data_IF_655514163724
#
_entry.id   IF_655514163724
#
_cell.length_a   1.000
_cell.length_b   1.000
_cell.length_c   1.000
_cell.angle_alpha   90.00
_cell.angle_beta   90.00
_cell.angle_gamma   90.00
#
_symmetry.space_group_name_H-M   'P 1'
#
loop_
_entity.id
_entity.type
_entity.pdbx_description
1 polymer ?
#
# COMPACT_ATOMS: atom_id res chain seq x y z
N UNK A 1 -72.86 6.56 -44.50
CA UNK A 1 -71.44 5.40 -44.29
C UNK A 1 -70.39 6.39 -43.84
N UNK A 2 -69.73 6.19 -42.81
CA UNK A 2 -67.99 7.22 -42.33
C UNK A 2 -67.56 5.70 -42.49
N UNK A 3 -65.93 6.32 -42.85
CA UNK A 3 -64.76 5.52 -43.17
C UNK A 3 -64.07 5.34 -41.87
N UNK A 4 -63.61 4.02 -41.69
CA UNK A 4 -62.74 3.74 -40.65
C UNK A 4 -61.08 4.36 -41.09
N UNK A 5 -60.60 4.90 -40.31
CA UNK A 5 -58.88 4.75 -40.82
C UNK A 5 -58.27 4.49 -39.23
N UNK A 6 -57.98 2.76 -39.43
CA UNK A 6 -57.02 2.32 -38.16
C UNK A 6 -55.88 2.55 -38.19
N UNK A 7 -55.08 3.58 -37.21
CA UNK A 7 -53.88 3.77 -36.81
C UNK A 7 -53.44 2.81 -36.38
N UNK A 8 -52.41 2.11 -36.59
CA UNK A 8 -51.64 0.99 -35.76
C UNK A 8 -50.73 1.91 -35.02
N UNK A 9 -51.05 2.04 -33.52
CA UNK A 9 -50.11 2.55 -32.74
C UNK A 9 -49.03 1.25 -32.43
N UNK A 10 -47.78 1.46 -33.38
CA UNK A 10 -46.34 0.95 -33.28
C UNK A 10 -46.03 1.37 -31.62
N UNK A 11 -45.89 0.65 -30.61
CA UNK A 11 -45.31 1.01 -29.00
C UNK A 11 -43.88 0.32 -29.30
N UNK A 12 -42.75 1.41 -29.49
CA UNK A 12 -41.82 1.50 -28.85
C UNK A 12 -41.51 1.36 -27.95
N UNK A 13 -40.84 0.24 -27.18
CA UNK A 13 -40.66 0.04 -25.56
C UNK A 13 -39.33 1.06 -25.55
N UNK A 14 -39.80 2.24 -25.06
CA UNK A 14 -38.37 2.83 -24.47
C UNK A 14 -37.73 2.49 -23.33
N UNK A 15 -36.58 1.47 -23.42
CA UNK A 15 -36.08 0.97 -22.28
C UNK A 15 -35.62 2.95 -21.77
N UNK A 16 -35.67 2.76 -20.46
CA UNK A 16 -35.34 3.78 -19.55
C UNK A 16 -33.98 3.84 -19.28
N UNK A 17 -33.01 4.44 -19.82
CA UNK A 17 -31.79 4.20 -19.16
C UNK A 17 -32.18 4.38 -17.75
N UNK A 18 -31.13 3.75 -16.83
CA UNK A 18 -30.94 4.03 -15.91
C UNK A 18 -30.11 5.39 -14.89
N UNK A 19 -30.69 6.36 -15.14
CA UNK A 19 -30.22 7.58 -14.69
C UNK A 19 -30.29 7.64 -13.33
N UNK A 20 -28.71 6.93 -12.81
CA UNK A 20 -28.04 6.82 -11.74
C UNK A 20 -28.41 7.90 -10.11
N UNK A 21 -28.92 9.13 -10.77
CA UNK A 21 -28.68 10.92 -9.90
C UNK A 21 -29.31 10.72 -8.29
N UNK A 22 -30.14 9.75 -7.75
CA UNK A 22 -30.76 9.85 -6.82
C UNK A 22 -30.63 8.35 -6.06
N UNK A 23 -29.84 8.19 -5.01
CA UNK A 23 -29.55 7.23 -4.45
C UNK A 23 -30.79 6.83 -3.54
N UNK A 24 -31.72 6.55 -4.14
CA UNK A 24 -32.72 5.37 -3.63
C UNK A 24 -32.67 4.55 -4.75
N UNK A 25 -31.49 3.52 -5.15
CA UNK A 25 -31.61 2.57 -5.70
C UNK A 25 -32.17 1.07 -4.55
N UNK A 26 -33.89 1.39 -5.20
CA UNK A 26 -34.45 -0.11 -4.35
C UNK A 26 -33.47 -1.14 -4.48
N UNK A 27 -33.26 -1.77 -2.96
CA UNK A 27 -32.46 -2.61 -3.66
C UNK A 27 -32.63 -3.78 -3.98
N UNK A 28 -32.19 -4.20 -5.21
CA UNK A 28 -32.60 -5.36 -6.28
C UNK A 28 -32.94 -6.44 -5.34
N UNK A 29 -34.02 -7.07 -5.29
CA UNK A 29 -34.03 -8.18 -5.00
C UNK A 29 -33.30 -9.30 -5.28
N UNK A 30 -32.61 -10.20 -4.68
CA UNK A 30 -32.02 -11.24 -5.03
C UNK A 30 -32.58 -12.24 -6.65
N UNK A 31 -33.64 -11.97 -6.69
CA UNK A 31 -34.61 -12.44 -7.81
C UNK A 31 -34.09 -11.66 -9.15
N UNK A 32 -34.37 -10.26 -9.04
CA UNK A 32 -34.10 -9.27 -9.88
C UNK A 32 -32.25 -9.19 -10.54
N UNK A 33 -31.39 -9.30 -9.54
CA UNK A 33 -29.71 -9.56 -9.76
C UNK A 33 -29.68 -10.65 -10.58
N UNK A 34 -30.38 -11.88 -10.27
CA UNK A 34 -30.51 -13.51 -10.68
C UNK A 34 -30.74 -13.24 -12.16
N UNK A 35 -31.99 -12.68 -12.48
CA UNK A 35 -32.53 -12.24 -13.59
C UNK A 35 -31.19 -11.31 -14.55
N UNK A 36 -30.94 -10.26 -14.09
CA UNK A 36 -29.60 -9.31 -15.17
C UNK A 36 -28.62 -10.21 -14.74
N UNK A 37 -28.07 -11.19 -14.35
CA UNK A 37 -26.79 -12.00 -14.41
C UNK A 37 -27.33 -12.73 -15.13
N UNK A 38 -28.98 -13.58 -15.49
CA UNK A 38 -29.19 -14.42 -16.69
C UNK A 38 -29.17 -13.59 -18.02
N UNK A 39 -29.72 -12.47 -17.98
CA UNK A 39 -29.40 -11.71 -19.13
C UNK A 39 -28.55 -11.57 -20.04
N UNK A 40 -27.47 -11.29 -18.62
CA UNK A 40 -25.67 -11.24 -18.94
C UNK A 40 -25.38 -12.31 -19.50
N UNK A 41 -25.45 -13.35 -19.08
CA UNK A 41 -25.00 -14.47 -18.99
C UNK A 41 -25.47 -14.94 -20.54
N UNK A 42 -26.62 -14.32 -20.94
CA UNK A 42 -26.95 -14.47 -22.48
C UNK A 42 -26.61 -14.05 -23.65
N UNK A 43 -25.62 -12.60 -23.58
CA UNK A 43 -25.03 -11.64 -24.22
C UNK A 43 -23.37 -12.87 -25.28
N UNK A 44 -23.63 -13.07 -26.35
CA UNK A 44 -22.71 -14.03 -26.92
C UNK A 44 -21.34 -13.21 -26.74
N UNK A 45 -21.20 -11.91 -27.23
CA UNK A 45 -19.85 -12.12 -26.98
C UNK A 45 -19.12 -11.41 -26.17
N UNK A 46 -17.77 -11.51 -25.75
CA UNK A 46 -16.91 -11.48 -24.59
C UNK A 46 -15.97 -10.36 -24.96
N UNK A 47 -15.21 -8.97 -24.41
CA UNK A 47 -14.50 -8.56 -24.79
C UNK A 47 -13.41 -8.20 -23.58
N UNK A 48 -12.29 -8.47 -23.73
CA UNK A 48 -11.62 -7.92 -22.41
C UNK A 48 -10.60 -6.33 -22.53
N UNK A 49 -11.89 -5.68 -23.78
CA UNK A 49 -11.17 -4.41 -23.34
C UNK A 49 -12.07 -3.74 -24.83
N UNK A 50 -12.53 -2.17 -23.83
CA UNK A 50 -13.44 -1.28 -24.61
C UNK A 50 -12.75 -0.06 -24.70
N UNK A 51 -13.34 0.94 -25.44
CA UNK A 51 -12.78 2.18 -25.55
C UNK A 51 -14.29 3.00 -25.29
N UNK A 52 -14.07 3.80 -24.20
CA UNK A 52 -15.34 4.85 -24.28
C UNK A 52 -14.96 6.14 -24.11
N UNK A 53 -15.20 6.83 -25.46
CA UNK A 53 -15.00 8.41 -24.92
C UNK A 53 -15.68 9.10 -23.94
N UNK A 54 -14.83 10.03 -23.02
CA UNK A 54 -14.93 10.14 -21.83
C UNK A 54 -15.29 12.21 -21.75
N UNK A 55 -16.74 12.70 -21.14
CA UNK A 55 -15.98 14.12 -21.33
C UNK A 55 -15.26 14.46 -20.15
N UNK A 56 -14.22 15.75 -20.53
CA UNK A 56 -13.57 16.09 -19.82
C UNK A 56 -14.19 17.57 -19.81
N UNK A 57 -13.92 18.15 -18.09
CA UNK A 57 -14.75 19.14 -17.66
C UNK A 57 -13.31 20.19 -17.68
N UNK A 58 -13.88 20.96 -18.40
CA UNK A 58 -12.61 22.26 -19.13
C UNK A 58 -12.17 23.38 -17.58
N UNK A 59 -12.20 22.47 -16.62
CA UNK A 59 -12.24 23.37 -15.51
C UNK A 59 -11.62 23.03 -14.29
N UNK A 60 -10.67 21.66 -14.42
CA UNK A 60 -10.33 21.21 -13.01
C UNK A 60 -8.69 20.36 -13.48
N UNK A 61 -7.73 21.18 -12.24
CA UNK A 61 -6.22 20.71 -12.46
C UNK A 61 -6.45 18.75 -12.14
N UNK A 62 -6.92 18.58 -13.53
CA UNK A 62 -7.00 17.01 -13.13
C UNK A 62 -5.17 16.10 -12.54
N UNK A 63 -5.91 15.69 -11.26
CA UNK A 63 -4.83 14.65 -10.81
C UNK A 63 -4.06 14.02 -11.53
N UNK A 64 -2.58 14.52 -11.59
CA UNK A 64 -1.89 13.54 -12.36
C UNK A 64 -1.82 11.90 -11.73
N UNK A 65 -3.22 11.58 -11.73
CA UNK A 65 -2.75 9.80 -11.53
C UNK A 65 -1.88 9.29 -12.59
N UNK A 66 -0.69 8.66 -12.46
CA UNK A 66 -0.33 8.36 -13.04
C UNK A 66 -0.14 8.86 -14.90
N UNK A 67 1.38 8.77 -15.26
CA UNK A 67 1.80 9.89 -16.48
C UNK A 67 2.01 9.07 -17.49
N UNK A 68 2.09 7.40 -17.42
CA UNK A 68 2.38 6.91 -18.58
C UNK A 68 1.34 7.00 -20.23
N UNK A 69 0.04 7.53 -20.41
CA UNK A 69 -0.49 7.37 -21.08
C UNK A 69 -0.13 9.02 -21.68
N UNK A 70 0.36 8.27 -22.97
CA UNK A 70 0.25 10.20 -24.26
C UNK A 70 -0.90 9.83 -24.78
N UNK A 71 -2.07 10.30 -24.42
CA UNK A 71 -3.13 10.72 -25.27
C UNK A 71 -3.28 11.86 -25.77
N UNK A 72 -3.38 12.18 -27.08
CA UNK A 72 -3.65 13.54 -27.46
C UNK A 72 -5.17 13.69 -27.45
N UNK A 73 -6.03 14.94 -26.96
CA UNK A 73 -6.98 14.98 -26.87
C UNK A 73 -7.44 15.36 -28.53
N UNK A 74 -8.62 14.75 -28.25
CA UNK A 74 -9.46 15.13 -29.61
C UNK A 74 -10.53 16.44 -29.60
N UNK A 75 -10.68 16.84 -30.60
CA UNK A 75 -11.63 18.08 -30.15
C UNK A 75 -13.16 17.25 -30.92
N UNK A 76 -14.50 16.95 -30.17
CA UNK A 76 -15.28 17.16 -31.06
C UNK A 76 -16.50 18.72 -32.01
N UNK A 77 -17.41 17.84 -32.73
CA UNK A 77 -17.89 18.90 -33.59
C UNK A 77 -18.26 20.10 -32.70
N UNK A 78 -18.79 19.68 -31.20
CA UNK A 78 -19.87 20.77 -30.38
C UNK A 78 -18.47 21.53 -29.44
N UNK A 79 -17.20 21.40 -29.51
CA UNK A 79 -15.98 22.00 -28.67
C UNK A 79 -16.01 21.37 -27.60
N UNK A 80 -16.61 20.39 -27.54
CA UNK A 80 -16.38 19.49 -26.01
C UNK A 80 -15.27 18.67 -25.99
N UNK A 81 -14.87 19.01 -24.90
CA UNK A 81 -13.33 18.21 -25.08
C UNK A 81 -13.56 16.52 -24.86
N UNK A 82 -13.41 15.52 -25.12
CA UNK A 82 -13.43 14.02 -24.81
C UNK A 82 -12.36 13.58 -24.76
N UNK A 83 -12.09 12.39 -24.11
CA UNK A 83 -10.75 11.87 -23.58
C UNK A 83 -11.04 10.02 -24.09
N UNK A 84 -10.60 9.78 -24.95
CA UNK A 84 -10.69 8.42 -25.49
C UNK A 84 -10.21 7.60 -24.52
N UNK A 85 -10.81 6.56 -23.42
CA UNK A 85 -10.28 5.82 -22.49
C UNK A 85 -10.22 4.50 -22.29
N UNK A 86 -9.24 3.99 -22.45
CA UNK A 86 -9.20 2.36 -22.42
C UNK A 86 -9.84 1.15 -21.34
N UNK A 87 -10.88 0.96 -21.38
CA UNK A 87 -11.06 0.42 -20.35
C UNK A 87 -10.25 -1.32 -20.06
N UNK A 88 -10.49 -2.20 -19.84
CA UNK A 88 -9.91 -3.74 -19.62
C UNK A 88 -10.58 -4.11 -18.75
N UNK A 89 -10.78 -5.21 -18.54
CA UNK A 89 -11.35 -6.48 -17.67
C UNK A 89 -10.15 -6.55 -16.62
N UNK A 90 -10.49 -6.10 -15.10
CA UNK A 90 -9.50 -6.39 -14.29
C UNK A 90 -9.32 -5.16 -13.35
N UNK A 91 -9.38 -3.94 -14.62
CA UNK A 91 -9.63 -2.48 -14.22
C UNK A 91 -10.51 -2.40 -13.03
N UNK A 92 -9.99 -1.17 -12.61
CA UNK A 92 -10.46 -0.62 -11.19
C UNK A 92 -10.75 0.72 -11.82
N UNK A 93 -11.70 1.24 -11.96
CA UNK A 93 -12.61 2.37 -12.43
C UNK A 93 -13.57 3.48 -11.79
N UNK A 94 -13.84 4.59 -11.87
CA UNK A 94 -15.01 5.38 -11.11
C UNK A 94 -15.83 5.35 -12.15
N UNK A 95 -16.20 5.65 -11.13
CA UNK A 95 -18.19 5.73 -11.94
C UNK A 95 -19.23 6.81 -11.37
N UNK A 96 -19.85 7.41 -12.17
CA UNK A 96 -20.62 8.96 -12.33
C UNK A 96 -20.14 9.53 -10.81
N UNK A 97 -18.53 9.66 -10.34
CA UNK A 97 -18.20 10.69 -9.94
C UNK A 97 -18.13 11.85 -10.18
N UNK A 98 -18.79 12.71 -9.22
CA UNK A 98 -17.96 14.24 -9.24
C UNK A 98 -16.43 14.05 -8.93
N UNK A 99 -15.73 14.90 -9.71
CA UNK A 99 -14.37 14.02 -9.73
C UNK A 99 -13.61 15.64 -9.01
N UNK A 100 -14.42 15.67 -7.45
CA UNK A 100 -14.20 16.47 -6.93
C UNK A 100 -13.28 16.85 -5.79
N UNK A 101 -12.42 14.99 -5.21
CA UNK A 101 -11.83 14.95 -4.44
C UNK A 101 -12.63 14.76 -3.24
N UNK A 102 -13.55 14.40 -3.42
CA UNK A 102 -14.68 14.27 -1.84
C UNK A 102 -14.25 12.66 -1.99
N UNK A 103 -14.23 12.24 -0.76
CA UNK A 103 -14.36 10.51 -0.12
C UNK A 103 -15.19 9.75 -0.63
N UNK A 104 -16.03 10.88 -1.47
CA UNK A 104 -17.70 10.04 -1.61
C UNK A 104 -17.41 9.39 -3.26
N UNK A 105 -16.19 9.31 -3.57
CA UNK A 105 -15.64 8.22 -4.56
C UNK A 105 -16.88 7.10 -5.56
N UNK A 106 -17.27 6.87 -6.41
CA UNK A 106 -17.69 5.41 -6.69
C UNK A 106 -16.88 4.75 -7.42
N UNK A 107 -16.43 3.71 -7.02
CA UNK A 107 -15.63 3.16 -7.55
C UNK A 107 -15.69 1.30 -7.71
N UNK A 108 -15.61 0.51 -9.01
CA UNK A 108 -15.83 -0.91 -8.86
C UNK A 108 -14.54 -1.17 -9.95
N UNK A 109 -14.62 -2.08 -9.48
CA UNK A 109 -13.33 -3.43 -11.00
C UNK A 109 -14.00 -3.90 -11.61
N UNK A 110 -14.20 -4.00 -13.22
CA UNK A 110 -14.85 -4.45 -14.12
C UNK A 110 -14.58 -6.32 -13.96
N UNK A 111 -15.13 -6.57 -13.93
CA UNK A 111 -15.25 -8.32 -13.80
C UNK A 111 -15.35 -9.04 -15.41
N UNK A 112 -16.18 -7.84 -15.99
CA UNK A 112 -16.85 -8.98 -17.29
C UNK A 112 -17.15 -7.88 -18.26
N UNK A 113 -16.75 -7.70 -19.61
CA UNK A 113 -17.96 -7.05 -20.46
C UNK A 113 -18.34 -7.82 -21.46
N UNK A 114 -19.42 -7.59 -21.78
CA UNK A 114 -20.31 -8.45 -23.24
C UNK A 114 -21.12 -7.32 -24.02
N UNK A 115 -20.81 -8.41 -25.14
CA UNK A 115 -22.06 -7.05 -26.28
C UNK A 115 -22.75 -8.66 -26.87
N UNK A 116 -24.46 -8.03 -26.95
CA UNK A 116 -25.62 -8.21 -27.77
C UNK A 116 -25.19 -8.61 -29.04
N UNK A 117 -25.65 -10.14 -29.89
CA UNK A 117 -24.93 -9.79 -31.22
C UNK A 117 -25.61 -9.71 -32.19
N UNK A 118 -26.32 -8.43 -32.31
CA UNK A 118 -26.46 -7.30 -32.87
C UNK A 118 -25.72 -5.61 -32.99
N UNK A 119 -24.62 -5.72 -31.82
CA UNK A 119 -23.67 -4.95 -31.33
C UNK A 119 -24.21 -3.59 -31.26
N UNK A 120 -25.65 -3.77 -30.78
CA UNK A 120 -26.57 -2.63 -30.65
C UNK A 120 -26.20 -2.47 -28.69
N UNK A 121 -25.82 -3.34 -27.98
CA UNK A 121 -25.81 -3.29 -26.88
C UNK A 121 -24.42 -3.62 -25.85
N UNK A 122 -23.38 -2.68 -25.50
CA UNK A 122 -22.30 -3.29 -25.02
C UNK A 122 -23.04 -3.06 -23.35
N UNK A 123 -22.42 -4.14 -22.51
CA UNK A 123 -22.89 -4.16 -21.01
C UNK A 123 -21.71 -4.53 -19.90
N UNK A 124 -21.54 -3.78 -19.28
CA UNK A 124 -19.92 -3.84 -18.55
C UNK A 124 -20.34 -4.81 -17.06
N UNK A 125 -20.60 -5.67 -16.91
CA UNK A 125 -20.18 -6.46 -15.12
C UNK A 125 -19.50 -6.05 -14.70
N UNK A 126 -19.66 -5.01 -13.18
CA UNK A 126 -18.52 -4.21 -12.66
C UNK A 126 -18.76 -4.94 -10.79
N UNK A 127 -17.68 -5.20 -10.14
CA UNK A 127 -18.19 -5.79 -8.85
C UNK A 127 -17.70 -4.55 -8.02
N UNK A 128 -18.49 -4.34 -7.33
CA UNK A 128 -18.32 -2.64 -6.41
C UNK A 128 -17.25 -2.83 -5.19
N UNK A 129 -16.57 -1.24 -5.16
CA UNK A 129 -16.03 -0.96 -3.36
C UNK A 129 -17.20 0.10 -3.05
N UNK A 130 -17.45 -0.27 -1.95
CA UNK A 130 -17.90 0.68 -0.82
C UNK A 130 -17.27 1.59 0.15
N UNK A 131 -17.44 2.86 0.23
CA UNK A 131 -17.28 3.94 1.07
C UNK A 131 -17.33 3.71 2.49
N UNK A 132 -16.69 3.76 3.28
CA UNK A 132 -16.96 3.24 4.84
C UNK A 132 -18.05 3.97 5.43
N UNK A 133 -18.49 5.21 4.94
CA UNK A 133 -20.20 5.80 4.99
C UNK A 133 -21.28 5.11 4.66
N UNK A 134 -20.59 4.51 3.27
CA UNK A 134 -21.83 3.45 2.72
C UNK A 134 -21.95 1.89 3.05
N UNK A 135 -21.07 1.67 3.92
CA UNK A 135 -21.31 0.54 4.77
C UNK A 135 -22.21 0.55 6.02
N UNK A 136 -21.21 1.95 6.47
CA UNK A 136 -22.33 2.94 7.92
C UNK A 136 -23.73 2.27 7.61
N UNK A 137 -24.46 2.78 6.48
CA UNK A 137 -25.99 3.16 5.87
C UNK A 137 -26.24 1.30 6.03
N UNK A 138 -25.39 0.14 5.82
CA UNK A 138 -25.70 -1.10 5.39
C UNK A 138 -25.85 -2.09 6.56
N UNK A 139 -25.29 -1.14 7.68
CA UNK A 139 -24.20 -1.99 8.68
C UNK A 139 -24.27 -1.05 10.04
N UNK A 140 -25.54 -0.85 10.60
CA UNK A 140 -25.65 -0.07 11.72
C UNK A 140 -24.41 0.18 12.88
N UNK A 141 -24.32 -1.13 13.04
CA UNK A 141 -22.73 -1.25 13.93
C UNK A 141 -21.24 -0.70 13.72
N UNK A 142 -21.26 -0.08 12.45
CA UNK A 142 -20.04 -0.24 11.32
C UNK A 142 -19.61 1.10 11.66
N UNK A 143 -18.44 1.25 12.24
CA UNK A 143 -17.88 2.57 12.92
C UNK A 143 -16.43 2.99 11.45
N UNK A 144 -17.14 4.26 11.18
CA UNK A 144 -16.79 4.36 10.20
C UNK A 144 -15.11 5.83 10.38
N UNK A 145 -14.95 5.79 12.08
CA UNK A 145 -13.86 6.35 12.42
C UNK A 145 -12.80 5.79 12.13
N UNK A 146 -12.99 4.55 12.18
CA UNK A 146 -11.80 3.41 12.09
C UNK A 146 -11.15 3.50 10.72
N UNK A 147 -11.53 3.69 10.13
CA UNK A 147 -11.32 3.63 8.30
C UNK A 147 -10.64 5.72 7.98
N UNK A 148 -9.23 4.47 6.76
CA UNK A 148 -9.11 6.60 6.15
C UNK A 148 -10.46 6.58 5.22
N UNK A 149 -10.72 8.18 4.85
CA UNK A 149 -11.87 8.46 3.76
C UNK A 149 -11.64 7.59 2.43
N UNK A 150 -10.14 7.58 1.87
CA UNK A 150 -9.81 6.88 0.61
C UNK A 150 -10.01 5.18 1.19
N UNK A 151 -10.25 4.87 1.73
CA UNK A 151 -10.18 3.46 2.05
C UNK A 151 -11.50 2.88 1.61
N UNK A 152 -11.51 2.17 0.95
CA UNK A 152 -12.55 1.06 -0.17
C UNK A 152 -12.68 -0.05 0.69
N UNK A 153 -13.70 -0.78 0.46
CA UNK A 153 -14.29 -2.34 0.92
C UNK A 153 -14.97 -2.80 0.18
N UNK A 154 -13.89 -3.73 -0.48
CA UNK A 154 -14.33 -4.68 -1.60
C UNK A 154 -15.88 -5.79 -1.62
N UNK A 155 -16.55 -5.89 -2.43
CA UNK A 155 -18.08 -6.26 -2.05
C UNK A 155 -17.95 -7.52 -2.69
N UNK A 156 -18.89 -8.71 -2.83
CA UNK A 156 -19.36 -9.17 -3.30
C UNK A 156 -20.63 -8.99 -3.99
N UNK A 157 -21.03 -7.76 -4.19
CA UNK A 157 -22.33 -7.33 -4.92
C UNK A 157 -21.36 -6.84 -6.30
N UNK A 158 -22.54 -7.35 -7.27
CA UNK A 158 -22.30 -6.81 -8.88
C UNK A 158 -23.21 -6.01 -9.36
N UNK A 159 -23.13 -4.91 -9.95
CA UNK A 159 -23.50 -4.44 -11.01
C UNK A 159 -23.55 -4.91 -12.61
N UNK A 160 -24.62 -4.42 -13.29
CA UNK A 160 -24.56 -4.01 -14.78
C UNK A 160 -25.00 -2.57 -14.93
N UNK A 161 -23.96 -2.34 -15.96
CA UNK A 161 -23.85 -0.84 -15.98
C UNK A 161 -23.74 -0.73 -17.42
N UNK A 162 -24.02 0.36 -17.79
CA UNK A 162 -23.56 1.45 -19.48
C UNK A 162 -22.24 1.62 -19.31
N UNK A 163 -21.24 0.99 -20.41
CA UNK A 163 -20.30 1.45 -20.61
C UNK A 163 -19.55 3.15 -20.43
N UNK A 164 -21.22 3.80 -20.83
CA UNK A 164 -21.15 5.41 -21.18
C UNK A 164 -20.79 5.72 -19.01
N UNK A 165 -21.59 4.92 -18.60
CA UNK A 165 -20.91 5.02 -16.53
C UNK A 165 -19.49 5.31 -16.19
N UNK A 166 -18.66 4.50 -17.51
CA UNK A 166 -17.54 4.49 -16.97
C UNK A 166 -16.85 6.35 -16.98
N UNK A 167 -15.86 6.42 -16.47
CA UNK A 167 -15.61 7.59 -16.47
C UNK A 167 -13.68 7.78 -16.08
N UNK A 168 -13.08 6.73 -15.39
CA UNK A 168 -11.84 6.93 -15.12
C UNK A 168 -10.94 5.31 -15.07
N UNK A 169 -9.76 5.15 -15.21
CA UNK A 169 -9.77 4.48 -15.16
C UNK A 169 -8.97 4.63 -13.39
N UNK A 170 -8.63 3.79 -12.65
CA UNK A 170 -8.04 4.44 -11.09
C UNK A 170 -7.23 2.85 -10.55
N UNK A 171 -6.25 2.96 -9.69
CA UNK A 171 -5.68 2.13 -8.80
C UNK A 171 -6.34 1.63 -7.57
N UNK A 172 -6.65 0.67 -6.83
CA UNK A 172 -7.42 0.47 -6.07
C UNK A 172 -6.05 -0.47 -5.22
N UNK A 173 -5.22 0.66 -4.20
CA UNK A 173 -4.31 -0.80 -3.54
C UNK A 173 -4.70 -1.45 -2.64
N UNK A 174 -4.35 -3.15 -3.33
CA UNK A 174 -4.27 -3.83 -2.06
C UNK A 174 -3.20 -3.62 -0.96
N UNK A 175 -3.83 -3.50 0.16
CA UNK A 175 -3.11 -3.39 1.38
C UNK A 175 -3.20 -4.32 2.28
N UNK A 176 -2.33 -5.11 2.80
CA UNK A 176 -2.07 -6.14 3.51
C UNK A 176 -1.26 -5.54 4.97
N UNK A 177 -1.99 -5.22 5.98
CA UNK A 177 -1.23 -4.98 7.53
C UNK A 177 0.29 -5.99 7.65
N UNK A 178 -0.07 -7.31 7.38
CA UNK A 178 1.28 -8.12 7.95
C UNK A 178 2.39 -8.35 6.75
N UNK A 179 2.13 -7.85 5.30
CA UNK A 179 3.27 -7.98 4.60
C UNK A 179 4.38 -6.95 4.67
N UNK A 180 5.55 -7.73 4.58
CA UNK A 180 6.74 -6.94 4.64
C UNK A 180 7.23 -5.78 3.59
N UNK A 181 6.50 -5.39 2.21
CA UNK A 181 6.32 -4.60 1.61
C UNK A 181 5.26 -3.82 1.04
N UNK A 182 4.30 -3.26 1.64
CA UNK A 182 3.13 -2.90 1.22
C UNK A 182 3.38 -1.49 0.54
N UNK A 183 1.96 -1.45 -0.48
CA UNK A 183 2.22 -0.79 -1.38
C UNK A 183 2.37 1.06 -0.49
N UNK A 184 2.96 1.95 -1.58
CA UNK A 184 3.10 3.22 -0.92
C UNK A 184 2.10 3.88 -1.34
N UNK A 185 1.20 4.23 -0.35
CA UNK A 185 -0.18 4.58 -0.37
C UNK A 185 -0.52 6.40 0.35
N UNK A 186 -0.37 6.77 -0.44
CA UNK A 186 -0.72 8.82 -0.17
C UNK A 186 -2.10 8.55 0.60
N UNK A 187 -2.40 9.92 1.03
CA UNK A 187 -3.86 10.30 1.74
C UNK A 187 -5.41 10.23 0.98
N UNK A 188 -5.15 10.55 -0.51
CA UNK A 188 -6.02 10.29 -1.61
C UNK A 188 -6.21 9.34 -1.94
N UNK A 189 -5.13 8.32 -1.93
CA UNK A 189 -4.88 7.16 -2.76
C UNK A 189 -5.95 6.40 -2.35
N UNK A 190 -6.64 5.65 -2.97
CA UNK A 190 -7.88 4.26 -2.95
C UNK A 190 -7.08 3.12 -2.57
N UNK A 191 -7.32 2.64 -1.41
CA UNK A 191 -6.91 1.71 -0.77
C UNK A 191 -8.02 0.55 -0.60
N UNK A 192 -7.60 -0.90 -0.26
CA UNK A 192 -8.78 -1.74 0.23
C UNK A 192 -7.74 -2.54 1.20
N UNK A 193 -8.06 -2.80 2.38
CA UNK A 193 -7.95 -4.27 3.06
C UNK A 193 -9.13 -5.11 3.60
N UNK A 194 -10.37 -4.69 3.76
CA UNK A 194 -11.21 -5.57 3.54
C UNK A 194 -12.08 -6.26 2.59
N UNK A 195 -13.24 -6.80 2.69
CA UNK A 195 -13.76 -7.22 1.57
C UNK A 195 -15.58 -6.94 2.61
N UNK A 196 -16.57 -7.06 2.08
CA UNK A 196 -18.01 -6.68 1.97
C UNK A 196 -18.44 -7.85 1.86
N UNK A 197 -19.30 -8.84 2.58
CA UNK A 197 -19.63 -9.61 2.49
C UNK A 197 -20.77 -9.68 2.12
N UNK A 198 -21.49 -8.51 1.28
CA UNK A 198 -22.74 -7.45 1.04
C UNK A 198 -24.13 -7.88 1.99
N UNK A 199 -24.49 -9.38 1.34
CA UNK A 199 -26.01 -9.71 1.78
C UNK A 199 -25.68 -10.14 2.82
N UNK A 200 -24.82 -10.95 3.51
CA UNK A 200 -24.45 -11.23 5.09
C UNK A 200 -24.42 -9.94 5.91
N UNK A 201 -24.20 -8.43 5.48
CA UNK A 201 -23.50 -7.94 6.43
C UNK A 201 -22.21 -8.08 6.91
N UNK A 202 -21.30 -8.31 6.52
CA UNK A 202 -20.51 -8.64 7.54
C UNK A 202 -18.75 -8.34 6.42
N UNK A 203 -18.15 -7.67 7.38
CA UNK A 203 -16.82 -7.10 6.48
C UNK A 203 -15.39 -8.21 7.16
N UNK A 204 -14.55 -8.49 6.12
CA UNK A 204 -13.93 -9.72 6.71
C UNK A 204 -12.24 -9.05 6.00
N UNK A 205 -10.87 -9.04 6.64
CA UNK A 205 -10.80 -8.98 8.45
C UNK A 205 -11.52 -8.42 9.55
N UNK A 206 -12.01 -8.61 10.62
CA UNK A 206 -12.50 -7.54 11.15
C UNK A 206 -11.09 -6.83 11.53
N UNK A 207 -11.21 -5.60 11.08
CA UNK A 207 -9.95 -4.76 11.61
C UNK A 207 -9.37 -4.65 13.22
N UNK A 208 -8.30 -4.57 13.28
CA UNK A 208 -7.76 -4.10 14.89
C UNK A 208 -7.77 -5.76 15.67
N UNK A 209 -8.28 -6.87 14.69
CA UNK A 209 -8.59 -8.36 15.54
C UNK A 209 -7.37 -9.30 15.52
N UNK A 210 -6.35 -8.86 14.79
CA UNK A 210 -5.24 -9.09 14.26
C UNK A 210 -3.85 -8.55 14.51
N UNK A 211 -4.00 -6.73 14.46
CA UNK A 211 -3.06 -6.12 14.75
C UNK A 211 -2.63 -6.12 16.18
N UNK A 212 -2.76 -5.33 17.05
CA UNK A 212 -2.94 -5.02 18.58
C UNK A 212 -3.58 -5.51 19.52
N UNK A 213 -3.28 -6.08 20.85
CA UNK A 213 -4.13 -6.26 22.00
C UNK A 213 -5.35 -5.47 22.45
N UNK A 214 -5.25 -4.45 22.35
CA UNK A 214 -7.03 -3.79 22.23
C UNK A 214 -7.90 -3.58 21.17
N UNK A 215 -6.87 -4.41 20.37
CA UNK A 215 -8.43 -4.73 19.04
C UNK A 215 -8.78 -3.53 18.15
N UNK A 216 -7.57 -2.36 18.34
CA UNK A 216 -8.36 -1.13 18.06
C UNK A 216 -7.85 -1.10 16.40
N UNK A 217 -8.62 -0.74 15.78
CA UNK A 217 -8.27 -1.06 14.46
C UNK A 217 -7.32 0.40 14.08
N UNK A 218 -6.21 0.58 12.89
CA UNK A 218 -4.81 1.05 13.03
C UNK A 218 -5.92 2.02 11.65
N UNK A 219 -5.78 3.53 11.75
CA UNK A 219 -6.49 4.81 10.80
C UNK A 219 -5.31 4.95 10.17
N UNK A 220 -4.97 4.99 8.82
CA UNK A 220 -3.51 5.20 8.51
C UNK A 220 -3.85 7.18 8.67
N UNK A 221 -4.88 7.45 7.64
CA UNK A 221 -5.17 8.93 7.31
C UNK A 221 -6.74 8.94 7.98
N UNK A 222 -6.88 9.50 9.64
CA UNK A 222 -7.99 10.28 10.03
C UNK A 222 -8.31 11.27 9.37
N UNK A 223 -9.53 11.36 8.93
CA UNK A 223 -10.31 12.52 8.83
C UNK A 223 -9.54 14.14 9.19
N UNK A 224 -8.93 14.32 10.22
CA UNK A 224 -8.70 15.58 10.80
C UNK A 224 -7.80 16.40 10.16
N UNK A 225 -6.93 15.48 8.65
CA UNK A 225 -5.89 16.23 7.90
C UNK A 225 -5.72 16.95 6.93
N UNK A 226 -7.61 16.81 6.18
CA UNK A 226 -8.20 17.38 4.67
C UNK A 226 -8.00 19.08 4.84
N UNK A 227 -7.76 19.55 6.15
CA UNK A 227 -7.56 21.02 5.68
C UNK A 227 -6.14 21.64 5.39
N UNK A 228 -6.07 21.97 4.04
CA UNK A 228 -3.99 22.48 3.74
C UNK A 228 -4.11 23.61 4.39
N UNK A 229 -4.71 24.34 5.52
CA UNK A 229 -4.22 25.58 6.11
C UNK A 229 -4.04 25.11 8.28
N UNK A 230 -3.90 23.81 8.17
CA UNK A 230 -3.93 23.09 9.54
C UNK A 230 -2.25 22.93 9.34
N UNK A 231 -2.02 23.97 9.76
CA UNK A 231 -0.05 24.08 10.49
C UNK A 231 0.06 23.04 11.24
N UNK A 232 0.72 22.28 11.21
CA UNK A 232 1.66 21.01 11.92
C UNK A 232 1.49 21.82 13.37
N UNK A 233 1.04 22.31 14.16
CA UNK A 233 0.89 22.91 15.59
C UNK A 233 0.27 22.80 16.51
N UNK A 234 1.60 21.37 17.49
CA UNK A 234 1.23 21.49 18.77
C UNK A 234 -0.11 20.55 19.61
N UNK A 235 -1.35 20.83 18.91
CA UNK A 235 -2.66 19.94 19.61
C UNK A 235 -2.52 18.28 19.44
N UNK A 236 -1.79 17.72 18.94
CA UNK A 236 -1.54 15.82 19.06
C UNK A 236 -1.50 16.03 20.52
N UNK A 237 -2.27 15.61 21.93
CA UNK A 237 -2.68 15.18 22.53
C UNK A 237 -3.71 14.15 22.31
N UNK A 238 -3.42 13.17 22.03
CA UNK A 238 -2.57 11.98 22.49
C UNK A 238 -1.53 11.31 21.30
N UNK A 239 -0.25 11.62 20.27
CA UNK A 239 0.23 11.43 19.43
C UNK A 239 1.16 9.83 19.91
N UNK A 240 1.08 9.47 20.83
CA UNK A 240 1.78 8.10 21.02
C UNK A 240 0.67 7.31 21.08
N UNK A 241 -0.59 7.70 20.95
CA UNK A 241 -1.78 6.47 20.69
C UNK A 241 -1.82 6.24 18.81
N UNK A 242 -0.79 6.82 18.14
CA UNK A 242 -1.28 7.08 16.81
C UNK A 242 0.05 6.00 16.06
N UNK A 243 1.30 5.78 16.96
CA UNK A 243 2.18 4.86 16.75
C UNK A 243 1.85 3.81 16.89
N UNK A 244 2.35 3.07 15.92
CA UNK A 244 2.42 1.46 16.54
C UNK A 244 3.93 1.11 15.55
N UNK A 245 4.42 -0.29 16.48
CA UNK A 245 5.07 -0.73 16.31
C UNK A 245 5.06 -2.50 15.91
N UNK A 246 5.78 -2.94 14.69
CA UNK A 246 5.48 -3.95 14.00
C UNK A 246 6.86 -5.20 14.74
N UNK A 247 6.26 -6.19 14.41
CA UNK A 247 7.15 -7.24 14.98
C UNK A 247 7.14 -8.19 13.45
N UNK A 248 8.71 -8.30 13.18
CA UNK A 248 8.71 -8.60 11.88
C UNK A 248 8.77 -10.31 11.83
N UNK A 249 8.90 -11.21 13.19
CA UNK A 249 8.92 -12.36 12.97
C UNK A 249 7.51 -12.99 12.63
N UNK A 250 8.06 -14.72 11.69
CA UNK A 250 6.95 -14.91 10.46
C UNK A 250 6.03 -15.47 11.75
N UNK A 251 6.25 -16.07 12.72
CA UNK A 251 4.84 -16.59 13.59
C UNK A 251 4.07 -15.23 14.11
N UNK A 252 4.29 -14.00 14.22
CA UNK A 252 4.04 -12.64 14.77
C UNK A 252 3.26 -11.83 13.78
N UNK A 253 4.08 -10.99 12.86
CA UNK A 253 3.60 -10.16 12.37
C UNK A 253 2.64 -9.20 12.40
N UNK A 254 2.29 -8.80 13.91
CA UNK A 254 1.44 -7.91 14.09
C UNK A 254 2.42 -6.51 14.73
N UNK A 255 1.37 -5.37 14.72
CA UNK A 255 1.57 -4.26 14.88
C UNK A 255 0.84 -3.91 16.67
N UNK A 256 1.32 -3.21 16.98
CA UNK A 256 1.14 -2.42 18.54
C UNK A 256 0.79 -1.53 18.79
N UNK A 257 0.79 -0.78 19.14
CA UNK A 257 0.55 0.46 19.73
C UNK A 257 1.47 1.01 20.85
N UNK A 258 1.87 2.12 20.82
CA UNK A 258 3.03 2.13 21.82
C UNK A 258 2.46 2.16 23.23
N UNK A 259 1.43 3.19 22.91
CA UNK A 259 0.81 3.39 24.13
C UNK A 259 0.01 1.94 25.00
N UNK A 260 -0.12 1.06 24.24
CA UNK A 260 -0.43 -0.62 24.19
C UNK A 260 0.54 -1.31 25.25
N UNK A 261 2.02 -1.43 24.70
CA UNK A 261 2.98 -1.65 25.29
C UNK A 261 4.24 -1.00 26.22
N UNK A 262 3.73 -0.24 26.18
CA UNK A 262 4.18 0.71 27.91
C UNK A 262 3.09 0.57 28.61
N UNK A 263 1.51 0.26 28.48
CA UNK A 263 0.34 -0.16 29.85
C UNK A 263 1.07 -1.89 29.77
N UNK A 264 0.97 -2.31 29.34
CA UNK A 264 1.18 -3.54 29.33
C UNK A 264 2.49 -3.90 29.68
N UNK A 265 3.22 -2.89 29.82
CA UNK A 265 5.16 -3.09 29.95
C UNK A 265 5.93 -4.06 29.75
N UNK A 266 5.91 -3.87 28.15
CA UNK A 266 6.71 -4.65 27.56
C UNK A 266 7.58 -3.73 26.88
N UNK A 267 8.25 -3.31 27.80
CA UNK A 267 9.38 -1.98 27.63
C UNK A 267 10.62 -3.05 27.28
N UNK A 268 12.04 -2.83 26.65
CA UNK A 268 12.93 -3.69 26.37
C UNK A 268 13.64 -2.76 27.46
N UNK A 269 13.60 -2.78 28.76
CA UNK A 269 13.83 -2.02 30.09
C UNK A 269 15.59 -2.43 30.53
N UNK A 270 15.54 -4.29 30.12
CA UNK A 270 16.92 -4.85 30.35
C UNK A 270 17.96 -4.91 29.58
N UNK A 271 17.51 -4.34 28.53
CA UNK A 271 19.13 -4.34 27.59
C UNK A 271 19.75 -2.97 27.50
N UNK A 272 21.04 -3.18 27.04
CA UNK A 272 21.71 -1.90 27.10
C UNK A 272 21.30 -1.17 25.85
N UNK A 273 20.99 -0.15 25.86
CA UNK A 273 20.63 1.05 24.89
C UNK A 273 21.76 0.95 23.55
N UNK A 274 23.09 0.19 24.09
CA UNK A 274 23.90 0.25 22.87
C UNK A 274 24.07 -1.03 22.31
N UNK A 275 23.07 -2.03 22.42
CA UNK A 275 23.09 -3.44 21.69
C UNK A 275 22.21 -3.55 20.90
N UNK A 276 21.11 -2.32 21.23
CA UNK A 276 19.27 -2.36 20.81
C UNK A 276 19.61 -2.52 19.14
N UNK A 277 20.30 -1.54 18.54
CA UNK A 277 20.53 -1.84 16.98
C UNK A 277 20.59 -3.72 16.50
N UNK A 278 21.59 -3.74 17.13
CA UNK A 278 21.95 -5.30 17.15
C UNK A 278 20.82 -6.29 17.39
N UNK A 279 20.14 -6.20 18.34
CA UNK A 279 18.98 -7.16 18.52
C UNK A 279 17.83 -6.92 17.69
N UNK A 280 17.68 -5.77 16.93
CA UNK A 280 16.64 -5.70 15.75
C UNK A 280 16.93 -6.29 14.66
N UNK A 281 18.44 -6.17 14.24
CA UNK A 281 19.25 -7.31 13.26
C UNK A 281 19.12 -8.62 13.91
N UNK A 282 18.63 -8.93 14.77
CA UNK A 282 18.69 -10.70 15.14
C UNK A 282 17.59 -11.13 14.61
N UNK A 283 16.31 -9.95 14.68
CA UNK A 283 14.78 -10.24 14.15
C UNK A 283 14.40 -10.33 12.63
N UNK A 284 14.77 -11.46 11.77
CA UNK A 284 14.95 -11.66 10.79
C UNK A 284 13.38 -11.90 9.95
N UNK A 285 12.91 -10.80 9.44
CA UNK A 285 11.48 -10.84 8.67
C UNK A 285 11.28 -12.06 8.33
N UNK A 286 12.19 -12.64 7.17
CA UNK A 286 11.61 -14.17 6.29
C UNK A 286 12.17 -14.98 6.97
N UNK A 287 12.77 -15.26 8.01
CA UNK A 287 13.03 -16.62 8.91
C UNK A 287 12.04 -16.58 10.44
N UNK A 288 11.65 -17.56 10.79
CA UNK A 288 11.59 -17.76 11.98
C UNK A 288 12.74 -18.20 13.37
N UNK A 289 14.01 -18.46 12.56
CA UNK A 289 14.99 -18.50 13.67
C UNK A 289 15.60 -17.03 13.11
N UNK A 290 16.05 -16.83 14.58
CA UNK A 290 17.05 -15.11 14.78
C UNK A 290 18.44 -15.92 13.89
N UNK A 291 18.52 -14.56 13.35
CA UNK A 291 19.79 -14.39 12.27
C UNK A 291 21.13 -14.89 13.15
N UNK A 292 21.56 -15.79 12.49
CA UNK A 292 22.68 -16.71 13.37
C UNK A 292 23.74 -15.59 14.03
N UNK A 293 24.27 -14.97 12.72
CA UNK A 293 25.14 -13.88 13.36
C UNK A 293 24.63 -12.98 14.63
N UNK A 294 23.46 -12.53 14.79
CA UNK A 294 23.24 -11.88 15.62
C UNK A 294 22.00 -12.44 16.63
N UNK A 295 22.31 -14.06 16.57
CA UNK A 295 21.03 -14.81 17.42
C UNK A 295 21.60 -14.55 19.20
N UNK A 296 23.01 -14.35 19.05
CA UNK A 296 23.63 -13.75 20.90
C UNK A 296 22.93 -12.63 20.98
N UNK A 297 22.35 -11.80 20.31
CA UNK A 297 21.63 -10.72 20.81
C UNK A 297 20.30 -10.99 21.44
N UNK A 298 19.74 -11.57 20.35
CA UNK A 298 18.21 -11.79 20.76
C UNK A 298 17.59 -12.65 22.31
N UNK A 299 18.97 -13.35 22.72
CA UNK A 299 18.56 -13.95 24.29
C UNK A 299 19.02 -12.50 25.01
N UNK A 300 17.77 -12.80 26.74
CA UNK A 300 18.23 -11.66 27.25
C UNK A 300 19.58 -11.27 27.84
N UNK A 301 20.43 -10.63 27.70
CA UNK A 301 21.50 -10.52 28.13
C UNK A 301 21.63 -11.11 29.71
N UNK A 302 22.59 -11.46 30.41
CA UNK A 302 22.78 -11.49 31.98
C UNK A 302 23.09 -10.01 32.27
N UNK A 303 22.80 -9.92 33.57
CA UNK A 303 22.91 -8.99 33.92
C UNK A 303 24.33 -8.11 34.41
N UNK A 304 25.30 -9.11 34.31
CA UNK A 304 26.59 -9.28 34.40
C UNK A 304 27.31 -9.30 33.02
N UNK A 305 27.05 -9.39 31.76
CA UNK A 305 27.26 -9.19 30.83
C UNK A 305 27.27 -7.52 30.28
N UNK A 306 25.67 -7.11 30.68
CA UNK A 306 25.75 -5.79 30.55
C UNK A 306 26.95 -4.95 31.31
N UNK A 307 27.04 -5.43 31.93
CA UNK A 307 28.50 -3.75 32.85
C UNK A 307 29.38 -3.69 31.74
N UNK A 308 30.06 -4.88 30.72
CA UNK A 308 30.92 -4.46 30.32
C UNK A 308 30.63 -4.23 28.91
N UNK A 309 29.11 -4.00 28.62
CA UNK A 309 28.80 -4.06 26.72
C UNK A 309 29.04 -2.14 26.62
N UNK A 310 29.89 -1.62 26.91
CA UNK A 310 30.75 -0.61 26.30
C UNK A 310 30.27 -0.72 25.09
N UNK A 311 28.52 0.11 24.47
CA UNK A 311 28.89 0.58 22.98
C UNK A 311 29.45 -0.59 22.25
N UNK A 312 28.79 -1.59 21.85
CA UNK A 312 29.13 -2.62 20.67
C UNK A 312 28.27 -2.32 19.74
N UNK A 313 28.99 -2.10 18.80
CA UNK A 313 28.51 -1.44 17.41
C UNK A 313 28.56 -3.23 16.52
N UNK A 314 28.11 -3.12 15.69
CA UNK A 314 27.82 -4.03 14.57
C UNK A 314 29.11 -4.07 13.48
N UNK A 315 30.40 -3.41 13.79
CA UNK A 315 31.84 -3.90 13.61
C UNK A 315 32.41 -4.65 14.54
N UNK A 316 32.46 -4.33 16.16
CA UNK A 316 32.22 -5.12 17.20
C UNK A 316 31.85 -6.47 17.28
N UNK A 317 30.84 -6.36 16.97
CA UNK A 317 29.70 -7.85 16.83
C UNK A 317 30.12 -8.72 15.95
N UNK A 318 30.44 -8.18 14.50
CA UNK A 318 31.23 -8.84 13.47
C UNK A 318 32.43 -10.10 14.04
N UNK A 319 33.19 -8.73 14.48
CA UNK A 319 34.45 -9.41 15.18
C UNK A 319 34.21 -10.70 16.20
N UNK A 320 33.83 -10.60 17.08
CA UNK A 320 33.07 -11.58 18.44
C UNK A 320 32.61 -13.00 17.31
N UNK A 321 32.02 -12.57 16.46
CA UNK A 321 31.44 -14.05 15.72
C UNK A 321 32.28 -14.47 14.17
N UNK A 322 33.43 -13.94 14.25
CA UNK A 322 34.82 -14.48 13.38
C UNK A 322 34.50 -14.05 11.93
N UNK A 323 33.56 -12.95 11.69
CA UNK A 323 33.58 -11.94 10.59
C UNK A 323 34.22 -10.75 10.61
N UNK A 324 34.43 -10.63 9.77
CA UNK A 324 35.76 -9.58 8.93
C UNK A 324 34.02 -8.21 8.88
N UNK A 325 34.99 -7.08 9.90
CA UNK A 325 34.04 -5.52 9.98
C UNK A 325 34.22 -4.83 8.50
N UNK A 326 34.75 -5.43 7.39
CA UNK A 326 34.74 -4.90 6.16
C UNK A 326 34.23 -5.46 5.26
N UNK A 327 33.10 -6.19 5.34
CA UNK A 327 32.07 -6.90 4.73
C UNK A 327 30.95 -5.99 5.19
N UNK A 328 30.68 -5.68 5.84
CA UNK A 328 29.54 -3.96 6.21
C UNK A 328 30.09 -2.38 5.88
N UNK A 329 31.44 -2.40 6.13
CA UNK A 329 32.23 -1.07 5.95
C UNK A 329 31.61 -0.33 4.43
N UNK A 330 31.46 -1.31 3.33
CA UNK A 330 31.23 -0.98 2.17
C UNK A 330 29.40 -0.64 1.86
N UNK A 331 28.60 -1.17 2.97
CA UNK A 331 27.47 -0.49 2.85
C UNK A 331 26.94 0.58 2.87
N UNK A 332 26.61 1.67 2.84
CA UNK A 332 25.94 2.71 2.79
C UNK A 332 26.31 2.84 4.58
N UNK A 333 26.58 3.93 4.90
CA UNK A 333 25.89 4.29 7.06
C UNK A 333 24.82 4.34 6.58
N UNK A 334 23.59 5.10 5.80
CA UNK A 334 22.56 5.57 5.80
C UNK A 334 21.54 3.99 6.07
N UNK A 335 22.01 2.66 5.19
CA UNK A 335 21.86 1.82 4.88
C UNK A 335 21.38 1.00 6.74
N UNK A 336 22.90 1.07 6.88
CA UNK A 336 23.11 0.21 8.26
C UNK A 336 22.27 0.85 9.35
N UNK A 337 22.30 2.01 9.59
CA UNK A 337 21.41 2.93 10.59
C UNK A 337 20.19 2.53 10.06
N UNK A 338 19.23 2.41 9.08
CA UNK A 338 17.94 2.04 8.60
C UNK A 338 17.61 0.79 9.10
N UNK A 339 18.59 -0.32 9.14
CA UNK A 339 18.30 -1.73 9.48
C UNK A 339 18.57 -1.83 10.57
N UNK A 340 19.12 -0.94 11.51
CA UNK A 340 19.01 -1.34 12.68
C UNK A 340 18.05 -0.19 13.74
N UNK A 341 17.29 0.03 12.42
CA UNK A 341 15.72 1.01 13.27
C UNK A 341 14.83 -0.21 13.48
N UNK A 342 13.74 0.52 14.39
CA UNK A 342 12.68 -0.44 14.25
C UNK A 342 11.33 0.02 13.37
N UNK A 343 11.06 -1.26 13.38
CA UNK A 343 9.62 -0.98 12.08
C UNK A 343 8.50 -0.68 12.77
N UNK A 344 8.51 0.88 11.93
CA UNK A 344 7.22 1.80 13.22
C UNK A 344 6.13 2.49 11.91
N UNK A 345 4.88 2.77 12.40
CA UNK A 345 4.25 3.59 11.55
C UNK A 345 3.05 4.46 12.52
N UNK A 346 2.66 5.20 11.82
CA UNK A 346 2.27 6.65 12.66
C UNK A 346 0.85 7.17 11.79
N UNK A 347 -0.10 7.23 12.24
CA UNK A 347 -1.54 7.80 11.71
C UNK A 347 -1.55 9.25 11.44
N UNK A 348 -1.93 9.49 9.66
CA UNK A 348 -1.78 10.54 9.49
C UNK A 348 -0.11 11.33 9.02
N UNK A 349 0.37 10.43 9.07
CA UNK A 349 1.90 11.06 8.79
C UNK A 349 2.49 11.07 7.32
N UNK A 350 2.83 12.76 7.01
CA UNK A 350 3.06 12.63 5.40
C UNK A 350 4.40 11.94 4.72
N UNK A 351 4.22 11.69 3.89
CA UNK A 351 5.36 11.11 3.01
C UNK A 351 5.66 9.42 3.27
N UNK A 352 4.29 8.80 3.09
CA UNK A 352 3.94 7.14 3.28
C UNK A 352 4.21 6.88 4.80
N UNK A 353 4.85 7.50 5.75
CA UNK A 353 4.73 6.96 7.26
C UNK A 353 3.48 7.14 7.42
N UNK A 354 2.68 7.16 7.47
CA UNK A 354 1.17 6.13 7.71
C UNK A 354 1.12 4.95 7.24
N UNK A 355 1.98 4.53 6.13
CA UNK A 355 1.79 3.13 6.37
C UNK A 355 3.27 2.36 6.78
N UNK A 356 4.19 2.83 7.26
CA UNK A 356 5.32 2.64 7.87
C UNK A 356 6.50 2.85 7.59
N UNK A 357 7.79 2.05 7.79
CA UNK A 357 8.92 2.15 7.13
C UNK A 357 8.83 0.63 7.10
N UNK A 358 8.29 -0.42 6.90
CA UNK A 358 8.35 -1.60 7.11
C UNK A 358 9.34 -2.30 5.81
N UNK A 359 8.61 -1.54 4.78
CA UNK A 359 9.49 -2.04 3.50
C UNK A 359 10.91 -1.63 3.46
N UNK A 360 11.64 -0.10 3.72
CA UNK A 360 12.82 0.27 4.32
C UNK A 360 13.93 -0.40 4.76
N UNK A 361 12.80 -0.58 6.24
CA UNK A 361 14.03 -1.56 6.99
C UNK A 361 13.66 -2.85 7.04
N UNK A 362 13.42 -3.54 6.09
CA UNK A 362 13.15 -4.84 6.21
C UNK A 362 14.00 -5.17 4.79
N UNK A 363 14.27 -4.07 3.88
CA UNK A 363 14.95 -4.16 3.00
C UNK A 363 16.48 -4.13 2.95
N UNK A 364 17.07 -3.29 4.21
CA UNK A 364 17.99 -2.65 4.80
C UNK A 364 18.03 -4.09 5.54
N UNK A 365 17.34 -4.39 6.14
CA UNK A 365 18.24 -6.04 6.93
C UNK A 365 18.64 -7.27 6.15
N UNK A 366 17.86 -7.36 5.06
CA UNK A 366 17.66 -8.37 4.24
C UNK A 366 19.53 -8.08 3.18
N UNK A 367 19.85 -6.20 3.15
CA UNK A 367 20.92 -6.30 2.78
C UNK A 367 22.42 -6.71 3.30
N UNK A 368 22.07 -6.06 4.80
CA UNK A 368 22.90 -6.64 5.75
C UNK A 368 23.46 -7.87 5.77
N UNK A 369 22.57 -9.15 5.88
CA UNK A 369 22.26 -10.22 5.87
C UNK A 369 22.70 -11.28 4.92
N UNK A 370 22.68 -10.56 3.42
CA UNK A 370 23.39 -11.27 2.26
C UNK A 370 24.97 -10.94 2.44
N UNK A 371 25.54 -9.50 2.81
CA UNK A 371 26.35 -9.02 2.92
C UNK A 371 27.18 -9.87 3.72
N UNK A 372 26.58 -10.53 5.06
CA UNK A 372 27.39 -11.19 5.97
C UNK A 372 27.05 -12.71 5.50
N UNK A 373 25.93 -13.41 5.00
CA UNK A 373 26.21 -14.89 4.49
C UNK A 373 26.80 -15.16 3.36
N UNK A 374 27.48 -13.87 2.82
CA UNK A 374 28.73 -13.73 1.46
C UNK A 374 29.90 -13.47 1.71
N UNK A 375 29.80 -13.22 2.92
CA UNK A 375 31.48 -12.50 3.29
C UNK A 375 32.55 -13.98 3.17
N UNK A 376 32.26 -15.01 2.88
CA UNK A 376 33.03 -16.82 3.48
C UNK A 376 33.83 -16.86 2.12
N UNK A 377 33.68 -17.37 1.03
CA UNK A 377 34.76 -17.49 0.43
C UNK A 377 35.16 -16.03 -0.82
N UNK A 378 36.51 -16.09 -0.57
CA UNK A 378 37.23 -14.54 -1.21
C UNK A 378 36.47 -14.42 -2.53
N UNK A 379 36.06 -15.08 -3.45
CA UNK A 379 35.24 -15.34 -4.55
C UNK A 379 33.82 -14.22 -4.64
N UNK A 380 33.34 -14.92 -3.33
CA UNK A 380 31.70 -14.77 -3.01
C UNK A 380 32.51 -12.86 -2.57
N UNK A 381 32.87 -12.32 -1.27
CA UNK A 381 33.41 -11.63 -1.01
C UNK A 381 33.69 -10.61 -2.28
N UNK A 382 34.44 -10.84 -3.38
CA UNK A 382 35.00 -9.97 -3.76
C UNK A 382 33.99 -9.41 -5.28
N UNK A 383 32.86 -10.77 -5.51
CA UNK A 383 31.90 -10.52 -6.65
C UNK A 383 31.23 -9.44 -5.55
N UNK A 384 30.73 -10.15 -4.25
CA UNK A 384 29.85 -8.93 -3.48
C UNK A 384 30.48 -7.44 -3.64
N UNK A 385 31.41 -7.31 -3.46
CA UNK A 385 33.00 -6.27 -3.33
C UNK A 385 32.50 -5.33 -4.61
N UNK A 386 32.62 -5.83 -5.90
CA UNK A 386 32.48 -5.33 -7.07
C UNK A 386 30.88 -5.04 -7.30
N UNK A 387 30.39 -5.33 -6.81
CA UNK A 387 28.61 -4.66 -7.09
C UNK A 387 29.04 -3.35 -5.79
N UNK A 388 28.99 -3.52 -4.72
CA UNK A 388 28.85 -2.14 -4.03
C UNK A 388 30.12 -1.01 -4.36
N UNK A 389 31.51 -1.23 -4.99
CA UNK A 389 32.23 -1.06 -5.36
C UNK A 389 31.61 0.34 -6.19
N UNK A 390 31.35 -0.20 -7.64
CA UNK A 390 30.42 0.32 -9.11
C UNK A 390 30.26 1.56 -8.71
N UNK A 391 29.93 2.31 -7.45
CA UNK A 391 29.01 3.36 -6.99
C UNK A 391 29.87 4.45 -6.58
N UNK A 392 31.20 4.35 -6.07
CA UNK A 392 32.35 4.90 -5.59
C UNK A 392 32.72 5.98 -7.00
N UNK A 393 32.93 5.08 -7.80
CA UNK A 393 33.64 5.47 -8.79
C UNK A 393 32.79 6.37 -9.86
N UNK A 394 32.06 7.15 -9.43
CA UNK A 394 31.08 7.91 -10.13
C UNK A 394 32.00 9.77 -10.11
N UNK A 395 32.68 9.54 -11.17
CA UNK A 395 33.40 10.60 -11.66
C UNK A 395 32.26 11.85 -11.78
N UNK A 396 33.06 13.10 -11.08
CA UNK A 396 31.80 13.91 -11.00
C UNK A 396 31.37 14.19 -11.72
N UNK A 397 29.54 13.69 -11.71
CA UNK A 397 28.26 14.00 -12.85
C UNK A 397 28.53 15.00 -14.02
N UNK A 398 29.53 14.05 -14.57
CA UNK A 398 29.67 14.58 -16.28
C UNK A 398 28.41 14.34 -16.69
N UNK A 399 27.53 14.85 -17.00
CA UNK A 399 26.75 14.42 -17.98
C UNK A 399 26.42 12.73 -18.69
N UNK A 400 26.27 12.17 -17.40
CA UNK A 400 25.21 10.59 -17.94
C UNK A 400 24.24 10.33 -18.49
N UNK A 401 24.56 9.78 -19.74
CA UNK A 401 23.40 10.00 -20.62
C UNK A 401 22.46 8.83 -19.71
N UNK A 402 21.23 9.36 -19.87
CA UNK A 402 19.91 8.14 -19.24
C UNK A 402 19.90 7.09 -19.57
N UNK A 403 20.41 6.71 -20.61
CA UNK A 403 20.97 5.20 -20.99
C UNK A 403 21.90 4.64 -20.53
N UNK A 404 22.93 5.39 -20.67
CA UNK A 404 24.01 5.00 -19.73
C UNK A 404 24.02 4.30 -17.81
N UNK A 405 23.14 5.85 -17.62
CA UNK A 405 22.62 4.95 -15.80
C UNK A 405 21.36 3.98 -16.07
N UNK A 406 20.49 3.87 -17.33
CA UNK A 406 19.93 2.64 -17.08
C UNK A 406 20.35 1.30 -17.19
N UNK A 407 21.48 1.35 -18.11
CA UNK A 407 22.91 0.33 -18.22
C UNK A 407 23.36 0.15 -17.15
N UNK A 408 23.50 0.82 -16.14
CA UNK A 408 24.32 0.82 -15.03
C UNK A 408 23.42 0.09 -13.82
N UNK A 409 22.56 0.56 -14.12
CA UNK A 409 20.94 -0.32 -13.19
C UNK A 409 20.72 -1.54 -13.67
N UNK A 410 20.87 -1.70 -14.99
CA UNK A 410 20.26 -2.78 -15.20
C UNK A 410 22.04 -4.08 -14.99
N UNK A 411 22.52 -3.69 -15.20
CA UNK A 411 24.01 -4.51 -14.48
C UNK A 411 24.05 -4.89 -12.79
N UNK A 412 23.96 -4.29 -12.59
CA UNK A 412 23.55 -4.20 -11.00
C UNK A 412 22.56 -5.07 -10.29
N UNK A 413 21.08 -5.09 -11.01
CA UNK A 413 20.04 -5.62 -11.00
C UNK A 413 20.56 -7.03 -11.35
N UNK A 414 21.22 -7.67 -12.73
CA UNK A 414 21.30 -8.49 -12.96
C UNK A 414 22.50 -9.27 -11.90
N UNK A 415 23.43 -8.36 -11.61
CA UNK A 415 24.93 -9.14 -10.51
C UNK A 415 23.46 -9.34 -9.24
N UNK A 416 22.46 -8.60 -8.76
CA UNK A 416 21.93 -8.91 -7.46
C UNK A 416 21.24 -9.88 -7.50
N UNK A 417 20.56 -10.57 -9.03
CA UNK A 417 19.62 -11.85 -8.54
C UNK A 417 20.11 -13.23 -7.86
N UNK A 418 21.94 -12.77 -8.29
CA UNK A 418 22.69 -14.01 -7.88
C UNK A 418 22.44 -14.06 -6.31
N UNK A 419 22.15 -12.96 -5.60
CA UNK A 419 21.92 -13.09 -3.95
C UNK A 419 20.56 -12.65 -3.36
N UNK A 420 19.95 -12.92 -4.41
CA UNK A 420 18.15 -12.74 -3.97
C UNK A 420 17.64 -11.70 -3.00
N UNK A 421 18.89 -10.50 -4.02
CA UNK A 421 18.41 -8.78 -3.56
C UNK A 421 17.36 -8.36 -4.92
N UNK A 422 16.31 -7.76 -4.43
CA UNK A 422 15.53 -7.60 -4.42
C UNK A 422 15.42 -5.70 -4.56
N UNK A 423 16.78 -5.17 -4.51
CA UNK A 423 17.13 -4.11 -4.75
C UNK A 423 18.19 -3.16 -4.89
N UNK A 424 18.59 -1.92 -4.89
CA UNK A 424 20.16 -1.40 -5.28
C UNK A 424 20.73 -0.81 -4.04
N UNK A 425 21.94 -1.30 -4.23
CA UNK A 425 22.62 -0.23 -2.65
C UNK A 425 23.31 0.86 -2.97
N UNK A 426 21.84 1.72 -3.88
CA UNK A 426 22.27 3.07 -4.55
C UNK A 426 22.37 4.43 -3.03
N UNK A 427 23.70 4.51 -2.42
CA UNK A 427 23.98 5.37 -1.59
C UNK A 427 22.93 6.52 -1.28
N UNK A 428 22.44 7.19 -2.20
CA UNK A 428 21.45 8.47 -2.72
C UNK A 428 20.27 8.62 -2.03
N UNK A 429 19.94 6.87 -2.46
CA UNK A 429 18.55 6.25 -2.10
C UNK A 429 18.32 6.62 -0.57
N UNK A 430 19.52 5.66 0.14
CA UNK A 430 19.24 5.26 1.18
C UNK A 430 19.54 6.44 2.38
N UNK A 431 19.97 7.84 1.81
CA UNK A 431 20.80 8.81 2.75
C UNK A 431 19.14 9.27 2.27
N UNK A 432 19.12 9.42 1.82
CA UNK A 432 17.10 10.47 1.11
C UNK A 432 16.44 9.63 2.25
N UNK A 433 16.27 8.54 2.06
CA UNK A 433 15.27 7.77 3.28
C UNK A 433 15.84 7.82 4.92
N UNK A 434 16.96 7.70 5.02
CA UNK A 434 17.39 8.36 6.69
C UNK A 434 17.14 9.62 6.89
N UNK A 435 17.29 10.71 5.63
CA UNK A 435 17.00 11.99 6.35
C UNK A 435 15.48 12.01 6.42
N UNK A 436 14.45 11.70 5.89
CA UNK A 436 13.29 11.63 5.76
C UNK A 436 12.88 10.18 7.45
N UNK A 437 14.01 9.13 7.53
CA UNK A 437 13.64 8.54 9.12
C UNK A 437 14.26 9.54 10.23
N UNK A 438 14.97 10.53 10.12
CA UNK A 438 15.29 11.30 11.27
C UNK A 438 14.45 12.24 11.36
N UNK A 439 13.66 13.05 10.25
CA UNK A 439 13.01 13.80 10.50
C UNK A 439 11.74 13.27 11.27
N UNK A 440 10.93 11.96 10.92
CA UNK A 440 9.98 11.53 11.24
C UNK A 440 10.34 10.35 12.88
N UNK A 441 12.03 10.40 12.93
CA UNK A 441 12.47 9.70 14.40
C UNK A 441 11.79 10.70 15.67
N UNK A 442 11.44 11.87 15.57
CA UNK A 442 11.14 13.25 16.46
C UNK A 442 9.76 12.80 16.73
N UNK A 443 8.68 12.35 16.17
CA UNK A 443 7.58 11.98 16.34
C UNK A 443 7.68 9.95 17.25
N UNK A 444 8.45 9.11 16.91
CA UNK A 444 8.85 8.38 17.25
C UNK A 444 9.54 8.20 19.01
N UNK A 445 9.76 9.55 19.08
CA UNK A 445 10.17 9.52 20.74
C UNK A 445 9.61 8.65 21.83
N UNK A 446 10.48 7.49 22.15
CA UNK A 446 10.10 6.95 23.39
C UNK A 446 10.83 5.66 24.03
N UNK A 447 10.29 4.97 24.70
CA UNK A 447 11.19 3.67 25.23
C UNK A 447 11.34 2.20 24.32
N UNK A 448 12.28 1.38 24.33
CA UNK A 448 12.10 0.70 23.29
C UNK A 448 11.45 -0.60 23.90
N UNK A 449 11.20 -1.09 22.96
CA UNK A 449 9.83 -2.41 23.17
C UNK A 449 10.09 -3.89 23.05
N UNK A 450 10.16 -4.50 23.28
CA UNK A 450 9.71 -6.08 22.72
C UNK A 450 8.36 -6.64 22.52
N UNK A 451 8.67 -6.94 21.48
CA UNK A 451 7.06 -8.16 21.11
C UNK A 451 6.33 -9.08 22.20
N UNK A 452 4.86 -8.72 22.60
CA UNK A 452 4.39 -9.45 23.48
C UNK A 452 4.29 -10.62 23.35
N UNK A 453 4.13 -11.57 22.22
CA UNK A 453 4.30 -12.61 21.73
C UNK A 453 5.50 -13.48 21.66
N UNK A 454 6.79 -12.77 21.36
CA UNK A 454 7.94 -13.61 20.95
C UNK A 454 8.96 -12.81 21.89
N UNK A 455 9.04 -12.03 22.63
CA UNK A 455 9.58 -11.02 23.07
C UNK A 455 10.84 -10.59 22.31
N UNK A 456 10.92 -10.74 21.13
CA UNK A 456 11.70 -10.00 20.01
C UNK A 456 11.89 -8.36 20.13
N UNK A 457 13.20 -7.58 20.25
CA UNK A 457 13.24 -6.61 20.13
C UNK A 457 12.44 -5.37 19.00
N UNK A 458 11.18 -5.03 19.01
CA UNK A 458 10.58 -4.20 18.33
C UNK A 458 10.36 -2.48 18.01
#
# INVERSE_FOLDING_TARGET
MPSMSSSSKSRRRRSRPLTLKTRKLANPTRKELTAAEAQFRALPYRHNAITVDVGVDDGEPFLQLSANQRDTPTRDVDGSRCKRTLFKRGNDVLLNSECDDSPNLWAGRIAEMRESADRSQLVVKVRWYFSPNDVAEHIKSFDTSTRSPYERILSDSFDYLDPETLQAVVYVHEYDEAELDPPQIGPTDLFTRSTLQYWRKVVKPLLGEDTCRCQVAYNPYPELRLTPSASFSSSVSSSQDAIMHFCPRLGCRKWYHASCLTTMRHIDADSPPSTRGLRLLAVDPTSEIPNITFAYFSEQESAEDAASADKLDIFRALEMFDHSPIIVAHLPPSLLAIAQSPIVRCAGAPDGWAIGNVADVVLARRFVYAAIDHSGPPEATEAFRCLLQFQDDSAPYAEISEEAEYAMVQRLVDGLEGFDLLASVHAPYWERRWRQFVEMQVLFEGPAFECPQCKSAI
#
